data_IF_119443719791
#
_entry.id   IF_119443719791
#
_cell.length_a   1.000
_cell.length_b   1.000
_cell.length_c   1.000
_cell.angle_alpha   90.00
_cell.angle_beta   90.00
_cell.angle_gamma   90.00
#
_symmetry.space_group_name_H-M   'P 1'
#
loop_
_entity.id
_entity.type
_entity.pdbx_description
1 polymer ?
#
# COMPACT_ATOMS: atom_id res chain seq x y z
N UNK A 1 -11.03 -22.56 5.53
CA UNK A 1 -12.50 -22.29 4.66
C UNK A 1 -12.14 -22.11 2.61
N UNK A 2 -12.47 -22.71 1.95
CA UNK A 2 -12.08 -22.18 0.59
C UNK A 2 -13.55 -21.71 -0.03
N UNK A 3 -13.58 -20.08 -0.01
CA UNK A 3 -15.17 -20.05 -0.35
C UNK A 3 -14.93 -19.62 -2.29
N UNK A 4 -15.89 -19.89 -2.88
CA UNK A 4 -16.27 -19.04 -4.67
C UNK A 4 -15.93 -18.00 -4.61
N UNK A 5 -15.27 -17.29 -5.48
CA UNK A 5 -15.73 -15.79 -6.10
C UNK A 5 -15.17 -15.54 -7.05
N UNK A 6 -15.67 -14.60 -7.89
CA UNK A 6 -14.77 -14.06 -8.90
C UNK A 6 -15.58 -12.84 -9.18
N UNK A 7 -14.89 -11.74 -10.10
CA UNK A 7 -14.97 -10.69 -10.74
C UNK A 7 -16.15 -10.97 -11.90
N UNK A 8 -17.29 -10.53 -11.91
CA UNK A 8 -18.41 -10.28 -12.82
C UNK A 8 -18.23 -9.40 -13.69
N UNK A 9 -17.91 -8.26 -13.49
CA UNK A 9 -17.65 -7.16 -14.28
C UNK A 9 -16.41 -6.25 -13.80
N UNK A 10 -16.12 -5.49 -14.41
CA UNK A 10 -15.22 -3.89 -13.54
C UNK A 10 -15.01 -3.09 -14.72
N UNK A 11 -15.11 -1.61 -14.47
CA UNK A 11 -14.63 -0.17 -15.33
C UNK A 11 -13.80 0.61 -14.04
N UNK A 12 -13.59 1.67 -14.94
CA UNK A 12 -12.57 2.63 -13.86
C UNK A 12 -13.05 3.60 -13.79
N UNK A 13 -13.60 4.37 -12.84
CA UNK A 13 -14.40 5.21 -12.39
C UNK A 13 -14.28 6.70 -12.28
N UNK A 14 -12.64 6.32 -11.76
CA UNK A 14 -11.93 7.88 -11.88
C UNK A 14 -10.08 7.22 -11.90
N UNK A 15 -9.84 8.33 -13.11
CA UNK A 15 -8.16 8.08 -13.01
C UNK A 15 -7.41 9.87 -12.94
N UNK A 16 -7.19 9.60 -12.17
CA UNK A 16 -6.00 10.72 -11.59
C UNK A 16 -4.56 10.38 -11.31
N UNK A 17 -4.35 11.40 -9.89
CA UNK A 17 -3.06 10.32 -9.51
C UNK A 17 -3.76 9.19 -8.42
N UNK A 18 -5.23 9.21 -8.41
CA UNK A 18 -5.43 7.63 -7.57
C UNK A 18 -6.12 7.28 -8.61
N UNK A 19 -6.70 5.68 -9.10
CA UNK A 19 -7.50 5.26 -9.74
C UNK A 19 -8.32 4.68 -8.70
N UNK A 20 -9.84 4.87 -9.23
CA UNK A 20 -10.92 4.07 -8.27
C UNK A 20 -11.33 2.99 -9.72
N UNK A 21 -11.67 2.01 -9.19
CA UNK A 21 -12.53 0.71 -10.13
C UNK A 21 -13.90 0.46 -9.15
N UNK A 22 -14.72 0.51 -9.91
CA UNK A 22 -15.77 0.10 -9.75
C UNK A 22 -16.25 -1.67 -10.42
N UNK A 23 -16.42 -2.79 -9.32
CA UNK A 23 -16.37 -3.91 -9.32
C UNK A 23 -17.72 -4.61 -8.80
N UNK A 24 -18.25 -5.31 -9.94
CA UNK A 24 -19.28 -6.29 -9.88
C UNK A 24 -18.42 -7.37 -9.58
N UNK A 25 -18.86 -7.91 -7.98
CA UNK A 25 -18.51 -9.48 -7.66
C UNK A 25 -19.42 -10.17 -6.74
N UNK A 26 -19.33 -11.37 -7.21
CA UNK A 26 -19.68 -12.19 -6.91
C UNK A 26 -19.13 -13.47 -6.12
N UNK A 27 -19.47 -13.54 -4.59
CA UNK A 27 -18.77 -14.89 -3.74
C UNK A 27 -20.15 -15.52 -3.10
N UNK A 28 -19.26 -16.42 -2.34
CA UNK A 28 -19.76 -17.37 -1.35
C UNK A 28 -20.62 -17.09 -0.13
N UNK A 29 -21.79 -17.23 0.64
CA UNK A 29 -22.21 -16.34 1.35
C UNK A 29 -21.82 -17.19 2.37
N UNK A 30 -21.66 -16.87 4.03
CA UNK A 30 -21.19 -17.94 5.11
C UNK A 30 -22.40 -18.69 5.57
N UNK A 31 -23.55 -18.29 4.92
CA UNK A 31 -24.64 -19.05 5.10
C UNK A 31 -25.29 -19.91 4.20
N UNK A 32 -24.75 -20.10 3.16
CA UNK A 32 -24.48 -21.11 1.78
C UNK A 32 -25.36 -19.70 0.55
N UNK A 33 -25.06 -20.91 -0.54
CA UNK A 33 -26.21 -19.55 -1.72
C UNK A 33 -24.56 -18.63 -2.38
N UNK A 34 -24.39 -18.41 -3.65
CA UNK A 34 -23.75 -17.25 -4.05
C UNK A 34 -24.56 -15.99 -4.18
N UNK A 35 -23.76 -15.07 -3.69
CA UNK A 35 -23.92 -13.72 -3.64
C UNK A 35 -23.37 -12.97 -4.79
N UNK A 36 -24.72 -12.35 -5.63
CA UNK A 36 -24.06 -11.83 -7.06
C UNK A 36 -24.47 -10.32 -7.01
N UNK A 37 -23.76 -9.88 -8.63
CA UNK A 37 -23.86 -8.57 -8.62
C UNK A 37 -23.83 -7.39 -7.31
N UNK A 38 -23.12 -7.63 -6.59
CA UNK A 38 -22.39 -7.31 -5.40
C UNK A 38 -21.46 -5.82 -5.88
N UNK A 39 -21.68 -4.73 -5.77
CA UNK A 39 -20.48 -3.30 -6.33
C UNK A 39 -20.02 -3.43 -5.26
N UNK A 40 -18.60 -2.49 -5.55
CA UNK A 40 -17.54 -2.43 -4.95
C UNK A 40 -16.98 -1.80 -5.42
N UNK A 41 -16.05 -0.47 -4.95
CA UNK A 41 -15.07 0.21 -5.45
C UNK A 41 -13.93 -0.31 -4.64
N UNK A 42 -12.81 0.19 -5.62
CA UNK A 42 -11.39 0.00 -4.86
C UNK A 42 -10.66 0.75 -5.58
N UNK A 43 -9.97 1.67 -4.36
CA UNK A 43 -8.92 2.25 -4.82
C UNK A 43 -7.64 1.62 -5.39
N UNK A 44 -7.11 2.00 -5.95
CA UNK A 44 -5.59 1.73 -6.51
C UNK A 44 -5.65 0.21 -7.55
N UNK A 45 -4.63 0.02 -8.12
CA UNK A 45 -4.72 -1.07 -8.88
C UNK A 45 -2.92 -0.95 -9.55
N UNK A 46 -2.34 -1.54 -9.27
CA UNK A 46 -0.61 -1.53 -9.58
C UNK A 46 0.50 -0.77 -8.69
N UNK A 47 0.14 0.13 -8.28
CA UNK A 47 1.38 0.52 -7.36
C UNK A 47 1.46 -0.54 -6.22
N UNK A 48 2.91 -1.23 -6.06
CA UNK A 48 3.26 -1.40 -4.65
C UNK A 48 4.05 -0.15 -3.93
N UNK A 49 3.77 -0.49 -2.68
CA UNK A 49 4.58 0.31 -1.99
C UNK A 49 5.45 -0.66 -1.47
N UNK A 50 7.25 0.06 -1.56
CA UNK A 50 7.73 -0.26 -0.26
C UNK A 50 7.90 -0.10 0.72
N UNK A 51 8.58 -0.36 2.03
CA UNK A 51 8.38 0.54 3.37
C UNK A 51 9.79 -0.18 3.91
N UNK A 52 10.76 0.96 4.76
CA UNK A 52 11.66 0.19 5.46
C UNK A 52 11.89 0.65 7.04
N UNK A 53 12.19 0.47 7.99
CA UNK A 53 12.26 0.81 9.28
C UNK A 53 14.34 0.53 9.19
N UNK A 54 14.75 1.98 9.39
CA UNK A 54 15.86 2.09 9.14
C UNK A 54 16.77 2.07 10.51
N UNK A 55 17.94 1.00 11.12
CA UNK A 55 18.10 1.21 11.87
C UNK A 55 19.82 1.39 12.60
N UNK A 56 20.30 2.04 12.99
CA UNK A 56 21.64 2.35 12.95
C UNK A 56 22.14 1.17 14.32
N UNK A 57 22.94 0.56 13.96
CA UNK A 57 23.38 -0.38 15.35
C UNK A 57 24.28 0.05 16.11
N UNK A 58 24.84 1.25 15.87
CA UNK A 58 26.04 1.48 16.68
C UNK A 58 25.60 3.00 17.10
N UNK A 59 24.55 3.24 16.96
CA UNK A 59 23.69 4.16 18.11
C UNK A 59 22.44 3.67 18.81
N UNK A 60 22.00 2.31 18.51
CA UNK A 60 20.71 2.05 18.61
C UNK A 60 19.66 2.84 18.65
N UNK A 61 19.17 2.97 17.64
CA UNK A 61 18.43 3.92 17.12
C UNK A 61 18.16 3.77 15.73
N UNK A 62 16.02 4.18 15.91
CA UNK A 62 15.80 3.88 14.38
C UNK A 62 15.94 5.47 14.19
N UNK A 63 15.55 5.22 12.29
CA UNK A 63 15.24 6.39 11.58
C UNK A 63 13.88 6.42 11.32
N UNK A 64 13.51 7.93 11.51
CA UNK A 64 11.92 8.33 10.86
C UNK A 64 12.32 9.80 10.58
N UNK A 65 11.24 9.91 9.37
CA UNK A 65 10.68 10.91 8.70
C UNK A 65 9.97 11.62 9.34
N UNK A 66 9.97 12.60 8.94
CA UNK A 66 8.47 13.93 9.50
C UNK A 66 7.70 14.33 8.14
N UNK A 67 6.72 13.78 7.74
CA UNK A 67 5.82 14.04 6.85
C UNK A 67 4.62 14.97 6.51
N UNK A 68 4.24 16.00 6.25
CA UNK A 68 2.81 16.55 5.57
C UNK A 68 2.05 15.51 5.16
N UNK A 69 0.94 14.68 5.47
CA UNK A 69 -0.19 14.21 4.99
C UNK A 69 -1.42 14.35 4.97
N UNK A 70 -1.99 14.57 4.02
CA UNK A 70 -3.53 15.16 3.66
C UNK A 70 -4.20 14.54 4.13
N UNK A 71 -4.31 13.62 4.55
CA UNK A 71 -4.81 12.57 5.01
C UNK A 71 -5.51 12.33 6.20
N UNK A 72 -4.19 12.48 7.09
CA UNK A 72 -4.17 13.10 8.25
C UNK A 72 -5.30 14.83 8.61
N UNK A 73 -4.68 15.52 7.99
CA UNK A 73 -5.32 16.32 8.07
C UNK A 73 -6.51 16.89 7.61
N UNK A 74 -7.53 16.18 6.54
CA UNK A 74 -9.00 15.68 6.43
C UNK A 74 -9.73 14.67 7.71
N UNK A 75 -8.50 14.21 7.98
CA UNK A 75 -9.56 13.77 9.48
C UNK A 75 -9.32 13.93 10.43
N UNK A 76 -8.76 15.44 10.55
CA UNK A 76 -8.81 16.54 11.58
C UNK A 76 -7.70 16.34 13.17
N UNK A 77 -7.16 15.66 12.17
CA UNK A 77 -5.15 15.11 13.15
C UNK A 77 -4.45 16.12 12.59
N UNK A 78 -3.44 15.79 13.22
CA UNK A 78 -1.70 16.56 13.26
C UNK A 78 -1.49 16.31 11.76
N UNK A 79 -1.51 17.18 10.28
CA UNK A 79 -0.92 16.30 9.32
C UNK A 79 0.68 15.96 9.42
N UNK A 80 1.29 16.40 10.31
CA UNK A 80 2.99 16.12 10.10
C UNK A 80 3.17 15.33 11.03
N UNK A 81 2.93 13.67 9.98
CA UNK A 81 3.42 12.52 10.94
C UNK A 81 4.63 12.29 10.82
N UNK A 82 5.32 11.65 11.94
CA UNK A 82 6.32 10.47 11.86
C UNK A 82 6.31 9.39 11.16
N UNK A 83 6.79 8.73 10.47
CA UNK A 83 6.67 7.34 9.77
C UNK A 83 8.20 6.86 9.25
N UNK A 84 7.85 5.38 9.22
CA UNK A 84 9.45 4.96 8.24
C UNK A 84 9.57 5.50 6.84
N UNK A 85 10.61 4.97 6.59
CA UNK A 85 11.01 5.29 4.97
C UNK A 85 10.01 4.56 3.81
N UNK A 86 9.40 5.40 3.25
CA UNK A 86 8.30 4.36 2.39
C UNK A 86 8.04 5.31 1.08
N UNK A 87 7.92 4.19 -0.17
CA UNK A 87 7.59 5.18 -1.56
C UNK A 87 6.88 4.12 -2.27
N UNK A 88 6.78 4.40 -3.73
CA UNK A 88 6.51 3.74 -4.50
C UNK A 88 6.94 2.80 -5.07
N UNK A 89 7.42 1.53 -6.09
CA UNK A 89 8.14 0.49 -6.45
C UNK A 89 7.85 1.73 -8.07
N UNK A 90 8.64 2.24 -8.40
CA UNK A 90 8.66 2.44 -10.18
C UNK A 90 8.60 1.40 -10.82
N UNK A 91 7.91 0.99 -12.34
CA UNK A 91 7.78 0.38 -13.27
C UNK A 91 9.34 -0.04 -13.47
N UNK A 92 10.48 0.75 -13.38
CA UNK A 92 12.24 0.54 -14.11
C UNK A 92 12.34 -0.17 -12.87
N UNK A 93 11.84 -0.43 -11.33
CA UNK A 93 12.88 -0.72 -10.41
C UNK A 93 12.50 -2.66 -10.62
N UNK A 94 13.82 -2.71 -10.52
CA UNK A 94 13.67 -4.13 -10.87
C UNK A 94 13.66 -4.85 -9.54
N UNK A 95 13.70 -4.69 -8.18
CA UNK A 95 13.22 -5.38 -7.58
C UNK A 95 12.29 -4.72 -6.11
N UNK A 96 11.82 -4.73 -5.32
CA UNK A 96 11.61 -4.00 -4.30
C UNK A 96 12.89 -3.66 -3.46
N UNK A 97 13.66 -4.47 -2.94
CA UNK A 97 15.08 -3.62 -2.25
C UNK A 97 15.49 -2.69 -3.34
N UNK A 98 15.59 -2.90 -4.65
CA UNK A 98 15.76 -1.55 -5.40
C UNK A 98 15.39 -0.33 -4.68
N UNK A 99 13.96 -0.50 -5.19
CA UNK A 99 13.29 0.26 -4.75
C UNK A 99 13.67 0.99 -3.51
N UNK A 100 13.46 0.36 -2.13
CA UNK A 100 13.51 0.64 -1.21
C UNK A 100 15.05 1.49 -0.71
N UNK A 101 16.52 1.03 -1.25
CA UNK A 101 17.72 1.54 -1.08
C UNK A 101 17.44 3.01 -2.42
N UNK A 102 16.54 2.93 -2.95
CA UNK A 102 16.62 4.42 -4.19
C UNK A 102 15.65 5.47 -2.93
N UNK A 103 14.23 5.15 -2.29
CA UNK A 103 13.90 5.79 -1.13
C UNK A 103 14.75 6.54 -0.13
N UNK A 104 15.05 5.15 0.22
CA UNK A 104 16.46 5.92 1.74
C UNK A 104 17.37 6.51 0.87
N UNK A 105 17.73 6.62 -0.09
CA UNK A 105 18.63 7.61 -0.72
C UNK A 105 17.84 9.30 -0.66
N UNK A 106 16.82 8.63 -1.17
CA UNK A 106 16.06 10.24 -1.60
C UNK A 106 15.15 11.39 -0.10
N UNK A 107 14.86 10.35 0.98
CA UNK A 107 14.20 10.52 2.25
C UNK A 107 15.35 10.77 3.24
N UNK A 108 16.28 10.06 3.15
CA UNK A 108 17.11 10.32 4.66
C UNK A 108 18.74 10.19 4.03
N UNK A 109 18.52 9.99 2.92
CA UNK A 109 19.87 10.61 2.09
C UNK A 109 21.92 9.02 2.66
N UNK A 110 20.79 7.71 2.62
CA UNK A 110 21.68 7.46 3.20
C UNK A 110 21.06 5.61 2.30
N UNK A 111 22.12 4.63 2.24
CA UNK A 111 21.84 3.55 2.21
C UNK A 111 21.62 2.29 3.08
N UNK A 112 20.97 1.57 2.84
CA UNK A 112 20.63 -0.09 3.76
C UNK A 112 22.30 -0.71 3.53
N UNK A 113 23.06 -1.40 4.53
CA UNK A 113 24.26 -2.13 4.50
C UNK A 113 23.59 -3.61 4.01
N UNK A 114 22.73 -3.51 4.93
CA UNK A 114 21.89 -5.03 4.68
C UNK A 114 19.91 -4.84 4.63
N UNK A 115 19.50 -5.28 4.08
CA UNK A 115 17.88 -5.56 3.88
C UNK A 115 17.55 -6.91 4.30
N UNK A 116 16.52 -7.02 5.53
CA UNK A 116 15.51 -8.58 5.91
C UNK A 116 14.44 -7.94 6.21
N UNK A 117 13.68 -8.69 4.67
CA UNK A 117 12.33 -8.28 5.02
C UNK A 117 11.30 -8.93 6.32
N UNK A 118 10.55 -8.19 6.51
CA UNK A 118 9.59 -8.10 7.79
C UNK A 118 8.22 -8.93 7.29
N UNK A 119 7.35 -8.52 6.32
CA UNK A 119 6.09 -8.44 5.94
C UNK A 119 5.80 -7.75 4.93
N UNK A 120 4.75 -8.88 3.83
CA UNK A 120 3.95 -8.23 2.90
C UNK A 120 2.18 -8.47 3.66
N UNK A 121 1.89 -6.78 4.00
CA UNK A 121 0.56 -6.17 4.05
C UNK A 121 -0.22 -6.07 3.08
N UNK A 122 -2.12 -6.17 3.24
CA UNK A 122 -2.36 -5.15 2.29
C UNK A 122 -3.36 -4.17 3.90
N UNK A 123 -2.96 -2.98 3.59
CA UNK A 123 -2.98 -1.72 4.52
C UNK A 123 -4.31 -1.31 4.69
N UNK A 124 -5.05 -1.80 3.71
CA UNK A 124 -6.48 -1.39 3.80
C UNK A 124 -7.67 -2.67 2.84
N UNK A 125 -7.38 -3.84 3.06
CA UNK A 125 -7.83 -4.14 2.17
C UNK A 125 -9.57 -4.34 1.58
N UNK A 126 -10.31 -3.67 2.85
CA UNK A 126 -11.92 -3.12 2.22
C UNK A 126 -11.56 -2.24 1.32
N UNK A 127 -11.23 -1.63 1.11
CA UNK A 127 -11.54 -0.75 -0.48
C UNK A 127 -10.10 -0.22 -1.01
N UNK A 128 -8.93 -0.95 -0.92
CA UNK A 128 -7.56 -0.60 -1.28
C UNK A 128 -7.09 -1.96 -1.54
N UNK A 129 -6.38 -1.75 -2.65
CA UNK A 129 -5.55 -3.11 -3.64
C UNK A 129 -3.79 -2.53 -3.28
N UNK A 130 -3.62 -1.48 -2.63
CA UNK A 130 -2.53 -1.15 -2.55
C UNK A 130 -1.69 -2.35 -0.85
N UNK A 131 -0.52 -2.50 -1.56
CA UNK A 131 0.35 -3.64 -0.78
C UNK A 131 1.93 -3.01 -0.86
#
# INVERSE_FOLDING_TARGET
MNYRYHIQHSEETYHHFFRVRRYQVAYESFRGGMLENIERECLGGGHHVVAALPYDPVREKIILVEQFRIGAMVAGENPWQYEIVAGFMDADDPSPEASIQRELEEEIGTRALRLEPLMNYLGSPGGSAGR
#
